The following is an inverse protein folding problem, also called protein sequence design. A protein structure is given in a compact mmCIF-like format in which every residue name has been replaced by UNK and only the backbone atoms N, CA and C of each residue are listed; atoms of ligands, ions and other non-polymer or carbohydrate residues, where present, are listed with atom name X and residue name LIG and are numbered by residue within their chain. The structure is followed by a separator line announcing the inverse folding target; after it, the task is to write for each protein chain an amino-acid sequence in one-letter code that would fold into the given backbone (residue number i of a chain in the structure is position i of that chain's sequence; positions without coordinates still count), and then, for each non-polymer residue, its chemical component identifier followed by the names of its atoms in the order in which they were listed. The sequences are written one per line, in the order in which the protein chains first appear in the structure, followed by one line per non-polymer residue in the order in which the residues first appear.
data_IF_964034459866
#
_entry.id   IF_964034459866
#
_cell.length_a   1.000
_cell.length_b   1.000
_cell.length_c   1.000
_cell.angle_alpha   90.00
_cell.angle_beta   90.00
_cell.angle_gamma   90.00
#
_symmetry.space_group_name_H-M   'P 1'
#
loop_
_entity.id
_entity.type
_entity.pdbx_description
1 polymer ?
#
# COMPACT_ATOMS: atom_id res chain seq x y z
N UNK A 1 -5.52 18.32 16.96
CA UNK A 1 -5.10 19.33 16.14
C UNK A 1 -3.28 17.84 16.21
N UNK A 2 -3.69 17.63 14.72
CA UNK A 2 -2.47 16.56 14.23
C UNK A 2 -1.08 17.04 14.37
N UNK A 3 -0.09 17.40 15.53
CA UNK A 3 1.20 17.76 14.91
C UNK A 3 1.98 16.81 14.03
N UNK A 4 1.84 16.57 12.43
CA UNK A 4 2.47 15.82 11.55
C UNK A 4 3.63 16.80 10.55
N UNK A 5 3.48 18.27 11.54
CA UNK A 5 4.82 19.33 11.19
C UNK A 5 6.40 18.60 12.14
N UNK A 6 7.13 18.19 11.11
CA UNK A 6 8.69 17.91 11.82
C UNK A 6 8.92 16.76 12.26
N UNK A 7 7.97 15.55 12.39
CA UNK A 7 8.36 14.08 12.84
C UNK A 7 9.70 13.89 11.48
N UNK A 8 10.50 13.54 12.07
CA UNK A 8 11.93 13.36 11.44
C UNK A 8 11.64 11.40 11.43
N UNK A 9 12.11 10.70 10.34
CA UNK A 9 12.28 9.10 10.88
C UNK A 9 12.78 8.55 11.84
N UNK A 10 13.35 9.16 12.60
CA UNK A 10 13.87 9.02 13.86
C UNK A 10 13.26 9.22 14.95
N UNK A 11 11.86 9.91 15.07
CA UNK A 11 10.69 10.31 16.05
C UNK A 11 9.63 9.03 15.98
N UNK A 12 10.18 8.00 14.52
CA UNK A 12 9.22 6.89 14.80
C UNK A 12 10.16 5.57 15.02
N UNK A 13 11.06 5.45 15.39
CA UNK A 13 11.55 3.95 15.66
C UNK A 13 10.44 3.48 16.43
N UNK A 14 10.17 2.05 15.85
CA UNK A 14 10.24 1.06 16.72
C UNK A 14 10.55 0.75 18.13
N UNK A 15 10.02 1.27 18.86
CA UNK A 15 10.67 1.17 20.33
C UNK A 15 10.70 -0.34 20.45
N UNK A 16 11.95 -0.98 20.09
CA UNK A 16 11.85 -2.91 20.27
C UNK A 16 11.23 -3.25 21.81
N UNK A 17 11.59 -2.52 22.93
CA UNK A 17 10.80 -2.73 23.87
C UNK A 17 9.19 -2.61 24.08
N UNK A 18 8.97 -2.56 23.13
CA UNK A 18 7.02 -2.51 22.84
C UNK A 18 6.71 -3.02 21.89
N UNK A 19 7.70 -4.11 21.18
CA UNK A 19 7.43 -4.75 20.53
C UNK A 19 6.24 -6.66 20.55
N UNK A 20 5.36 -6.42 20.55
CA UNK A 20 4.25 -7.27 20.71
C UNK A 20 5.04 -8.85 20.70
N UNK A 21 5.88 -9.06 20.66
CA UNK A 21 7.00 -10.34 20.20
C UNK A 21 8.21 -9.93 20.83
N UNK A 22 8.80 -11.30 21.39
CA UNK A 22 10.57 -11.30 21.56
C UNK A 22 11.09 -11.23 19.88
N UNK A 23 12.51 -10.29 19.74
CA UNK A 23 12.91 -10.33 18.92
C UNK A 23 13.66 -11.73 19.13
N UNK A 24 13.51 -12.49 18.13
CA UNK A 24 14.65 -13.84 17.84
C UNK A 24 15.93 -13.27 18.69
N UNK A 25 16.73 -14.53 19.16
CA UNK A 25 17.95 -14.93 19.98
C UNK A 25 18.71 -14.57 18.32
N UNK A 26 19.85 -13.74 18.81
CA UNK A 26 20.80 -13.32 17.85
C UNK A 26 22.18 -14.70 17.59
N UNK A 27 22.04 -15.67 18.31
CA UNK A 27 23.30 -16.85 18.88
C UNK A 27 22.38 -17.75 17.88
N UNK A 28 20.99 -17.62 17.55
CA UNK A 28 20.23 -19.02 16.99
C UNK A 28 21.18 -18.74 15.24
N UNK A 29 21.59 -20.24 14.90
CA UNK A 29 21.85 -20.39 13.72
C UNK A 29 20.74 -19.78 12.58
N UNK A 30 21.64 -18.99 11.45
CA UNK A 30 20.57 -18.29 10.55
C UNK A 30 20.49 -19.05 9.62
N UNK A 31 18.96 -19.38 9.48
CA UNK A 31 17.95 -20.04 8.21
C UNK A 31 18.74 -19.62 6.95
N UNK A 32 19.81 -19.57 6.25
CA UNK A 32 20.23 -19.28 5.00
C UNK A 32 19.93 -18.84 3.84
N UNK A 33 18.63 -20.27 3.33
CA UNK A 33 17.71 -19.65 2.50
C UNK A 33 16.79 -18.83 3.09
N UNK A 34 16.40 -18.07 4.07
CA UNK A 34 15.22 -17.14 4.28
C UNK A 34 16.56 -15.90 4.12
N UNK A 35 17.30 -15.93 5.18
CA UNK A 35 17.94 -14.81 4.34
C UNK A 35 17.83 -14.04 3.15
N UNK A 36 18.41 -15.05 2.34
CA UNK A 36 17.92 -15.12 0.94
C UNK A 36 16.93 -14.86 0.10
N UNK A 37 15.38 -15.40 0.66
CA UNK A 37 14.55 -15.29 0.54
C UNK A 37 13.75 -13.74 0.58
N UNK A 38 14.30 -13.47 1.98
CA UNK A 38 13.91 -12.29 2.55
C UNK A 38 14.69 -10.93 1.81
N UNK A 39 16.01 -10.96 1.72
CA UNK A 39 16.75 -10.41 0.71
C UNK A 39 15.91 -10.32 -0.64
N UNK A 40 15.77 -11.53 -1.50
CA UNK A 40 15.01 -11.19 -2.90
C UNK A 40 13.08 -10.54 -2.67
N UNK A 41 12.79 -10.69 -1.87
CA UNK A 41 11.72 -9.91 -1.71
C UNK A 41 11.50 -8.28 -1.60
N UNK A 42 12.37 -8.18 -0.66
CA UNK A 42 12.06 -6.65 -0.08
C UNK A 42 13.49 -5.69 -1.41
N UNK A 43 14.06 -6.89 -2.50
CA UNK A 43 14.70 -5.85 -3.55
C UNK A 43 16.35 -5.04 -2.85
N UNK A 44 16.45 -5.58 -1.52
CA UNK A 44 17.35 -4.93 -0.76
C UNK A 44 19.07 -5.19 -2.01
N UNK A 45 19.00 -4.47 -2.59
CA UNK A 45 20.33 -4.72 -3.62
C UNK A 45 21.66 -4.25 -2.96
N UNK A 46 22.68 -5.32 -3.07
CA UNK A 46 24.15 -4.90 -2.56
C UNK A 46 24.03 -4.94 -1.48
N UNK A 47 22.92 -5.22 0.13
CA UNK A 47 23.42 -4.92 1.14
C UNK A 47 23.31 -6.34 1.95
N UNK A 48 23.97 -6.92 2.73
CA UNK A 48 24.11 -8.14 3.41
C UNK A 48 22.83 -8.08 4.47
N UNK A 49 21.70 -9.09 4.55
CA UNK A 49 20.89 -9.18 5.30
C UNK A 49 21.50 -10.16 6.21
N UNK A 50 21.08 -9.72 7.52
CA UNK A 50 21.25 -10.52 8.63
C UNK A 50 20.37 -11.24 9.39
N UNK A 51 20.71 -11.87 10.54
CA UNK A 51 19.20 -11.97 11.58
C UNK A 51 18.55 -11.44 12.60
N UNK A 52 19.18 -10.19 12.25
CA UNK A 52 18.68 -8.94 12.95
C UNK A 52 17.89 -7.84 11.71
N UNK A 53 17.98 -8.16 11.09
CA UNK A 53 17.25 -7.48 9.86
C UNK A 53 15.35 -8.06 10.19
N UNK A 54 14.78 -6.87 9.44
CA UNK A 54 13.05 -7.16 9.70
C UNK A 54 12.84 -8.68 8.70
N UNK A 55 13.27 -8.63 7.59
CA UNK A 55 13.36 -9.78 6.14
C UNK A 55 13.12 -10.99 7.02
N UNK A 56 14.14 -10.83 7.84
CA UNK A 56 14.71 -12.32 8.86
C UNK A 56 13.76 -12.77 9.64
N UNK A 57 13.52 -11.76 10.99
CA UNK A 57 12.69 -12.43 12.05
C UNK A 57 11.28 -12.34 11.96
N UNK A 58 10.97 -11.15 11.01
CA UNK A 58 9.81 -11.21 10.21
C UNK A 58 8.79 -12.43 9.72
N UNK A 59 9.68 -13.18 8.95
CA UNK A 59 9.42 -14.10 8.14
C UNK A 59 10.08 -15.93 9.18
N UNK A 60 10.85 -15.81 9.74
CA UNK A 60 11.52 -16.80 11.03
C UNK A 60 10.17 -17.99 11.47
N UNK A 61 9.30 -16.59 11.91
CA UNK A 61 8.59 -17.63 12.99
C UNK A 61 6.99 -18.36 11.90
N UNK A 62 6.85 -17.38 10.25
CA UNK A 62 5.92 -17.87 9.94
C UNK A 62 6.23 -19.16 8.87
N UNK A 63 7.31 -18.80 8.47
CA UNK A 63 7.70 -19.29 7.18
C UNK A 63 8.24 -21.52 7.39
N UNK A 64 7.82 -21.88 6.99
CA UNK A 64 9.31 -23.33 6.99
C UNK A 64 10.16 -23.36 6.35
N UNK A 65 11.31 -24.29 6.30
CA UNK A 65 12.32 -24.02 5.08
C UNK A 65 11.83 -25.00 4.10
N UNK A 66 10.63 -25.65 3.67
CA UNK A 66 10.02 -26.33 2.73
C UNK A 66 9.71 -24.90 2.04
N UNK A 67 8.69 -23.79 2.40
CA UNK A 67 7.97 -22.92 1.87
C UNK A 67 9.33 -22.18 1.53
N UNK A 68 10.58 -21.92 1.91
CA UNK A 68 11.25 -20.90 1.58
C UNK A 68 11.93 -21.56 0.27
N UNK A 69 12.57 -22.59 0.62
CA UNK A 69 12.92 -23.14 -0.52
C UNK A 69 12.46 -23.67 -1.95
N UNK A 70 11.00 -23.65 -1.98
CA UNK A 70 9.97 -23.82 -3.25
C UNK A 70 9.88 -21.95 -3.80
N UNK A 71 10.08 -21.07 -2.90
CA UNK A 71 9.64 -19.50 -2.99
C UNK A 71 10.77 -19.02 -4.30
N UNK A 72 12.10 -19.41 -3.34
CA UNK A 72 13.35 -19.69 -4.51
C UNK A 72 13.58 -19.25 -5.55
N UNK A 73 12.72 -20.74 -5.75
CA UNK A 73 12.56 -21.26 -7.29
C UNK A 73 11.84 -20.48 -8.42
N UNK A 74 10.46 -19.47 -7.27
CA UNK A 74 9.85 -19.09 -8.28
C UNK A 74 10.45 -18.02 -9.28
N UNK A 75 11.06 -16.74 -8.27
CA UNK A 75 11.62 -15.82 -8.73
C UNK A 75 10.50 -14.49 -9.02
N UNK A 76 10.78 -13.48 -8.74
CA UNK A 76 9.83 -12.06 -8.64
C UNK A 76 9.33 -12.10 -9.25
N UNK A 77 7.86 -11.94 -9.27
CA UNK A 77 6.48 -11.34 -10.30
C UNK A 77 6.59 -12.14 -11.86
N UNK A 78 6.79 -13.77 -11.10
CA UNK A 78 7.09 -14.37 -12.60
C UNK A 78 5.93 -15.68 -12.48
N UNK A 79 4.94 -15.13 -12.57
CA UNK A 79 3.24 -16.77 -12.98
C UNK A 79 4.04 -17.80 -13.25
N UNK A 80 3.51 -18.71 -12.17
CA UNK A 80 4.01 -20.23 -12.84
C UNK A 80 2.87 -21.37 -12.54
N UNK A 81 2.14 -21.76 -13.51
CA UNK A 81 1.89 -22.93 -13.29
C UNK A 81 1.91 -24.41 -12.60
N UNK A 82 1.44 -24.48 -11.81
CA UNK A 82 1.79 -26.58 -11.51
C UNK A 82 2.64 -27.37 -12.25
N UNK A 83 2.33 -27.19 -13.14
CA UNK A 83 3.27 -28.00 -14.27
C UNK A 83 4.95 -27.53 -14.10
N UNK A 84 4.85 -26.12 -14.29
CA UNK A 84 6.26 -25.23 -14.33
C UNK A 84 6.33 -25.81 -12.67
N UNK A 85 5.82 -25.32 -12.04
CA UNK A 85 6.75 -25.46 -10.74
C UNK A 85 7.57 -26.70 -10.27
N UNK A 86 6.44 -27.89 -10.69
CA UNK A 86 6.85 -29.48 -10.56
C UNK A 86 8.02 -29.68 -11.32
N UNK A 87 8.47 -28.92 -12.54
CA UNK A 87 9.66 -29.06 -13.15
C UNK A 87 10.94 -28.30 -12.29
N UNK A 88 10.57 -27.50 -11.59
CA UNK A 88 11.68 -26.89 -10.79
C UNK A 88 12.04 -27.05 -9.49
N UNK A 89 11.03 -27.61 -8.81
CA UNK A 89 10.96 -27.63 -7.36
C UNK A 89 10.99 -29.60 -7.07
N UNK A 90 10.94 -30.45 -8.82
CA UNK A 90 11.07 -31.53 -8.37
C UNK A 90 10.05 -32.65 -7.66
N UNK A 91 9.13 -31.81 -7.25
CA UNK A 91 7.84 -32.35 -6.30
C UNK A 91 6.54 -33.23 -7.01
N UNK A 92 6.33 -33.81 -6.48
CA UNK A 92 4.57 -34.39 -6.82
C UNK A 92 3.79 -33.64 -6.72
N UNK A 93 2.66 -33.57 -7.86
CA UNK A 93 1.71 -32.56 -7.75
C UNK A 93 0.76 -32.07 -6.37
N UNK A 94 0.40 -33.06 -5.76
CA UNK A 94 -0.45 -33.31 -4.72
C UNK A 94 0.01 -32.54 -3.62
N UNK A 95 1.48 -32.80 -3.05
CA UNK A 95 1.92 -32.03 -2.18
C UNK A 95 2.41 -30.85 -2.11
N UNK A 96 3.01 -30.16 -3.35
CA UNK A 96 3.12 -29.22 -4.13
C UNK A 96 2.56 -28.14 -4.17
N UNK A 97 0.83 -29.01 -4.72
CA UNK A 97 -0.35 -27.99 -4.91
C UNK A 97 -0.39 -27.50 -3.35
N UNK A 98 -0.53 -28.33 -2.33
CA UNK A 98 -1.12 -28.09 -0.91
C UNK A 98 0.17 -27.31 -0.38
N UNK A 99 1.34 -27.44 -0.56
CA UNK A 99 2.48 -26.40 0.11
C UNK A 99 1.88 -24.91 -0.87
N UNK A 100 2.26 -24.44 -2.21
CA UNK A 100 1.39 -23.56 -2.76
C UNK A 100 0.55 -22.79 -2.41
N UNK A 101 -0.89 -23.66 -1.95
CA UNK A 101 -1.98 -23.27 -1.20
C UNK A 101 -1.69 -22.74 0.33
N UNK A 102 -0.84 -23.39 0.96
CA UNK A 102 -0.71 -22.88 2.14
C UNK A 102 0.20 -21.64 1.86
N UNK A 103 1.30 -21.73 1.41
CA UNK A 103 1.97 -20.34 1.07
C UNK A 103 1.28 -19.34 0.48
N UNK A 104 0.17 -19.44 -0.12
CA UNK A 104 -0.92 -18.01 -0.78
C UNK A 104 -1.89 -18.14 0.78
N UNK A 105 -1.97 -18.90 1.56
CA UNK A 105 -3.05 -18.89 2.93
C UNK A 105 -2.41 -17.53 3.54
N UNK A 106 -0.94 -18.21 3.42
CA UNK A 106 -0.29 -17.28 4.74
C UNK A 106 0.00 -16.15 4.14
N UNK A 107 0.00 -15.67 2.73
CA UNK A 107 0.02 -14.33 2.19
C UNK A 107 1.52 -14.26 1.47
N UNK A 108 2.57 -15.25 1.38
CA UNK A 108 3.80 -15.13 0.78
C UNK A 108 3.55 -15.10 -0.73
N UNK A 109 2.40 -15.65 -1.31
CA UNK A 109 2.41 -16.04 -2.77
C UNK A 109 0.60 -15.14 -3.01
N UNK A 110 0.46 -14.76 -4.13
CA UNK A 110 -0.75 -14.31 -4.46
C UNK A 110 -0.84 -15.32 -5.84
N UNK A 111 -2.11 -15.24 -6.80
CA UNK A 111 -2.42 -16.38 -7.62
C UNK A 111 -3.72 -15.58 -8.97
N UNK A 112 -3.58 -16.12 -9.63
CA UNK A 112 -4.30 -15.63 -10.97
C UNK A 112 -4.53 -16.82 -11.48
N UNK A 113 -5.61 -16.64 -12.78
CA UNK A 113 -5.58 -17.40 -13.85
C UNK A 113 -5.90 -16.61 -15.05
N UNK A 114 -5.68 -15.67 -14.89
CA UNK A 114 -5.28 -14.76 -16.10
C UNK A 114 -4.56 -14.93 -17.62
N UNK A 115 -4.85 -14.68 -18.72
CA UNK A 115 -4.09 -15.17 -20.03
C UNK A 115 -3.55 -13.35 -20.44
N UNK A 116 -3.18 -12.15 -19.82
CA UNK A 116 -2.81 -11.25 -20.43
C UNK A 116 -1.46 -11.10 -21.46
N UNK A 117 -0.83 -11.98 -20.61
CA UNK A 117 0.62 -12.35 -21.67
C UNK A 117 0.28 -13.02 -22.75
N UNK A 118 -0.91 -14.02 -22.86
CA UNK A 118 -0.77 -14.83 -23.74
C UNK A 118 -0.47 -16.10 -23.58
N UNK A 119 0.04 -15.97 -22.21
CA UNK A 119 1.06 -17.83 -21.89
C UNK A 119 0.32 -18.38 -20.82
N UNK A 120 -1.36 -18.13 -20.85
CA UNK A 120 -1.64 -18.86 -20.32
C UNK A 120 -3.11 -19.23 -20.84
N UNK A 121 -3.68 -19.88 -21.91
CA UNK A 121 -4.64 -19.91 -23.29
C UNK A 121 -6.01 -20.86 -22.20
N UNK A 122 -4.96 -21.50 -21.48
CA UNK A 122 -6.22 -22.67 -20.80
C UNK A 122 -7.01 -22.11 -19.58
N UNK A 123 -6.64 -20.44 -18.78
CA UNK A 123 -6.41 -20.21 -17.75
C UNK A 123 -5.93 -21.19 -16.58
N UNK A 124 -5.10 -21.32 -16.58
CA UNK A 124 -4.42 -22.29 -15.40
C UNK A 124 -4.38 -21.68 -13.87
N UNK A 125 -4.61 -21.62 -12.93
CA UNK A 125 -3.90 -21.46 -11.98
C UNK A 125 -2.59 -21.04 -12.02
N UNK A 126 -1.76 -19.38 -11.54
CA UNK A 126 -0.52 -19.39 -11.92
C UNK A 126 -0.16 -18.94 -10.32
N UNK A 127 0.26 -19.68 -9.62
CA UNK A 127 1.04 -18.85 -8.33
C UNK A 127 2.48 -17.86 -8.66
N UNK A 128 2.32 -16.98 -7.86
CA UNK A 128 3.21 -15.85 -7.98
C UNK A 128 4.12 -15.32 -6.98
N UNK A 129 5.34 -15.24 -6.89
CA UNK A 129 5.97 -14.87 -5.52
C UNK A 129 5.91 -13.16 -6.09
N UNK A 130 4.88 -12.64 -5.16
CA UNK A 130 5.52 -10.78 -5.27
C UNK A 130 6.43 -10.57 -4.33
N UNK A 131 6.62 -8.55 -5.19
CA UNK A 131 7.81 -8.33 -4.22
C UNK A 131 6.74 -7.90 -3.02
N UNK A 132 7.75 -7.58 -1.49
CA UNK A 132 7.44 -7.50 -0.45
C UNK A 132 6.51 -6.37 -0.13
N UNK A 133 6.29 -4.71 -1.24
CA UNK A 133 5.40 -4.03 -1.35
C UNK A 133 5.53 -3.49 -2.51
N UNK A 134 4.67 -3.25 -3.02
CA UNK A 134 3.10 -3.70 -2.58
C UNK A 134 2.86 -5.23 -2.98
N UNK A 135 2.49 -6.01 -2.15
CA UNK A 135 2.52 -7.48 -2.31
C UNK A 135 2.46 -8.27 -1.10
N UNK A 136 2.84 -9.48 -0.74
CA UNK A 136 3.26 -10.13 0.47
C UNK A 136 3.10 -9.24 1.66
N UNK A 137 3.78 -8.14 1.57
CA UNK A 137 3.40 -7.43 3.43
C UNK A 137 1.85 -7.15 3.31
N UNK A 138 1.46 -6.28 2.26
CA UNK A 138 -0.02 -6.43 2.46
C UNK A 138 -0.84 -7.71 3.05
N UNK A 139 -0.54 -8.94 1.74
CA UNK A 139 -1.20 -10.27 2.25
C UNK A 139 -1.37 -10.59 3.85
N UNK A 140 0.22 -10.92 4.11
CA UNK A 140 0.43 -10.97 5.40
C UNK A 140 -0.61 -10.39 6.57
N UNK A 141 -0.65 -9.37 6.40
CA UNK A 141 -1.03 -8.48 7.07
C UNK A 141 -2.77 -7.98 7.44
N UNK A 142 -3.21 -8.61 6.22
CA UNK A 142 -4.61 -8.82 5.49
C UNK A 142 -5.82 -9.63 6.67
N UNK A 143 -5.36 -10.38 7.53
CA UNK A 143 -5.89 -11.54 8.24
C UNK A 143 -5.31 -11.29 9.90
N UNK A 144 -6.71 -11.17 10.76
CA UNK A 144 -6.83 -10.53 11.60
C UNK A 144 -6.26 -11.74 12.80
N UNK A 145 -6.64 -12.97 12.08
CA UNK A 145 -5.87 -14.25 13.65
C UNK A 145 -4.62 -14.31 12.89
N UNK A 146 -4.00 -13.77 11.78
CA UNK A 146 -2.49 -14.04 11.81
C UNK A 146 -1.78 -13.35 12.48
N UNK A 147 -2.14 -11.99 11.77
CA UNK A 147 -1.36 -11.01 12.96
C UNK A 147 -1.52 -11.16 13.95
N UNK A 148 -2.50 -11.44 14.56
CA UNK A 148 -2.88 -12.28 16.54
C UNK A 148 -1.74 -13.24 16.73
N UNK A 149 -1.51 -14.20 16.00
CA UNK A 149 -0.51 -15.64 15.61
C UNK A 149 1.21 -14.84 15.76
N UNK A 150 1.31 -14.35 14.61
CA UNK A 150 2.00 -13.76 14.14
C UNK A 150 2.24 -12.28 13.74
N UNK A 151 2.59 -11.62 15.35
CA UNK A 151 2.48 -10.01 15.37
C UNK A 151 3.88 -9.61 15.11
N UNK A 152 4.91 -10.15 14.67
CA UNK A 152 6.42 -10.19 13.77
C UNK A 152 5.74 -9.48 12.46
N UNK A 153 5.03 -10.37 11.80
CA UNK A 153 4.75 -9.51 10.61
C UNK A 153 4.22 -8.25 10.86
N UNK A 154 3.15 -8.09 11.46
CA UNK A 154 2.91 -6.68 11.34
C UNK A 154 4.62 -5.30 11.49
N UNK A 155 5.46 -6.24 12.60
CA UNK A 155 6.46 -5.10 12.94
C UNK A 155 7.39 -5.20 11.65
N UNK A 156 7.39 -6.37 10.85
CA UNK A 156 8.33 -6.43 9.72
C UNK A 156 7.68 -5.46 8.66
N UNK A 157 6.54 -5.45 8.35
CA UNK A 157 6.22 -4.15 7.43
C UNK A 157 5.67 -2.89 8.08
N UNK A 158 6.60 -2.57 9.40
CA UNK A 158 6.81 -1.28 9.87
C UNK A 158 8.11 -0.95 9.11
N UNK A 159 8.83 -1.59 9.93
CA UNK A 159 10.48 -1.98 9.83
C UNK A 159 10.93 -1.24 8.04
N UNK A 160 10.31 -2.62 7.67
CA UNK A 160 10.47 -2.49 6.21
C UNK A 160 10.13 -0.91 5.06
N UNK A 161 8.93 -0.47 5.55
CA UNK A 161 8.51 0.47 5.12
C UNK A 161 9.12 1.72 5.48
N UNK A 162 10.04 1.86 6.90
CA UNK A 162 11.05 2.54 6.96
C UNK A 162 12.11 2.65 6.40
N UNK A 163 13.19 2.10 6.40
CA UNK A 163 14.59 1.49 6.69
C UNK A 163 14.86 2.08 5.15
N UNK A 164 14.19 1.49 3.72
CA UNK A 164 14.25 1.64 2.58
C UNK A 164 13.92 3.23 2.33
N UNK A 165 12.10 3.19 2.53
CA UNK A 165 12.07 4.57 1.98
C UNK A 165 12.95 5.80 2.35
N UNK A 166 13.41 5.95 3.67
CA UNK A 166 14.32 7.01 4.61
C UNK A 166 15.50 6.95 3.16
N UNK A 167 15.88 6.04 2.62
CA UNK A 167 16.99 6.35 1.93
C UNK A 167 16.63 6.48 0.48
N UNK A 168 15.51 5.89 -0.29
CA UNK A 168 14.72 6.04 -1.57
C UNK A 168 14.05 7.30 -1.89
N UNK A 169 13.09 7.85 -0.50
CA UNK A 169 12.01 9.05 -0.71
C UNK A 169 13.11 10.09 -1.02
N UNK A 170 14.29 10.78 -0.68
CA UNK A 170 15.03 11.61 -1.05
C UNK A 170 15.35 11.72 -2.87
N UNK A 171 15.42 10.31 -3.66
CA UNK A 171 15.36 10.23 -4.66
C UNK A 171 14.11 10.47 -5.62
N UNK A 172 12.60 11.12 -4.99
CA UNK A 172 11.61 10.89 -5.57
C UNK A 172 11.58 12.42 -6.06
N UNK A 173 11.14 12.61 -7.58
CA UNK A 173 11.05 13.53 -8.84
C UNK A 173 9.82 14.33 -7.81
N UNK A 174 9.98 15.46 -7.98
CA UNK A 174 8.67 16.50 -7.85
C UNK A 174 7.36 16.04 -8.78
N UNK A 175 6.04 15.89 -8.02
CA UNK A 175 4.91 15.23 -8.06
C UNK A 175 4.81 13.57 -8.06
N UNK A 176 6.05 13.13 -7.25
CA UNK A 176 5.87 11.90 -7.15
C UNK A 176 6.24 10.58 -8.01
N UNK A 177 7.08 9.76 -7.81
CA UNK A 177 7.49 8.78 -8.32
C UNK A 177 6.36 7.38 -9.51
N UNK A 178 5.00 7.42 -8.72
CA UNK A 178 4.27 6.69 -9.80
C UNK A 178 4.55 5.64 -9.91
N UNK A 179 5.25 4.67 -8.65
CA UNK A 179 5.85 3.47 -8.78
C UNK A 179 4.92 2.79 -8.01
N UNK A 180 4.21 1.65 -7.70
CA UNK A 180 3.61 0.71 -7.03
C UNK A 180 2.09 0.95 -6.63
N UNK A 181 2.25 2.44 -6.72
CA UNK A 181 1.01 3.05 -6.54
C UNK A 181 0.40 4.71 -6.87
N UNK A 182 -0.84 4.49 -7.44
CA UNK A 182 -0.87 5.87 -8.34
C UNK A 182 -2.48 6.58 -7.32
N UNK A 183 -2.56 8.11 -7.44
CA UNK A 183 -3.30 8.88 -6.66
C UNK A 183 -4.61 8.82 -7.62
N UNK A 184 -5.52 8.55 -7.19
CA UNK A 184 -7.14 8.69 -8.59
C UNK A 184 -7.86 9.40 -7.39
N UNK A 185 -8.22 10.64 -8.21
CA UNK A 185 -9.07 12.10 -7.62
C UNK A 185 -10.27 11.08 -7.62
N UNK A 186 -11.43 12.22 -6.56
CA UNK A 186 -12.47 11.53 -6.11
C UNK A 186 -13.27 11.84 -7.80
N UNK A 187 -14.46 11.09 -8.44
CA UNK A 187 -14.55 11.06 -9.79
C UNK A 187 -15.40 12.46 -10.11
N UNK A 188 -16.18 12.42 -9.29
CA UNK A 188 -16.90 14.07 -9.09
C UNK A 188 -16.51 15.51 -8.91
N UNK A 189 -14.65 15.67 -8.98
CA UNK A 189 -14.26 16.62 -8.64
C UNK A 189 -13.38 16.66 -10.01
N UNK A 190 -13.89 15.67 -10.96
CA UNK A 190 -12.54 15.55 -12.27
C UNK A 190 -13.60 16.47 -13.46
N UNK A 191 -13.26 17.83 -13.54
CA UNK A 191 -13.91 18.91 -14.30
C UNK A 191 -13.77 18.35 -16.32
N UNK A 192 -13.28 17.45 -16.54
CA UNK A 192 -12.89 17.40 -18.28
C UNK A 192 -13.35 16.43 -18.65
N UNK A 193 -13.76 16.60 -19.82
CA UNK A 193 -14.42 15.59 -20.70
C UNK A 193 -13.75 14.64 -21.46
N UNK A 194 -12.58 15.25 -21.20
CA UNK A 194 -11.22 14.16 -22.42
C UNK A 194 -11.58 12.26 -21.66
N UNK A 195 -11.83 11.61 -22.78
CA UNK A 195 -11.75 9.99 -22.85
C UNK A 195 -10.31 9.78 -22.38
N UNK A 196 -9.43 10.26 -22.66
CA UNK A 196 -7.81 9.97 -22.64
C UNK A 196 -7.33 9.90 -21.03
N UNK A 197 -8.59 10.33 -20.04
CA UNK A 197 -8.47 10.26 -18.76
C UNK A 197 -9.15 9.02 -18.37
N UNK A 198 -9.80 8.18 -18.86
CA UNK A 198 -10.64 7.26 -18.04
C UNK A 198 -9.83 6.16 -17.41
N UNK A 199 -8.61 6.09 -17.66
CA UNK A 199 -7.66 5.54 -16.21
C UNK A 199 -7.54 6.01 -14.87
N UNK A 200 -8.01 7.64 -15.15
CA UNK A 200 -8.18 8.24 -13.99
C UNK A 200 -9.36 8.44 -13.14
N UNK A 201 -10.30 7.33 -13.33
CA UNK A 201 -11.83 7.40 -13.31
C UNK A 201 -11.75 5.70 -12.45
N UNK A 202 -12.62 6.25 -11.43
CA UNK A 202 -12.65 4.97 -10.47
C UNK A 202 -13.71 3.87 -11.62
N UNK A 203 -14.92 4.71 -11.37
CA UNK A 203 -15.85 4.16 -12.75
C UNK A 203 -15.31 3.68 -13.29
N UNK A 204 -13.74 3.65 -14.41
CA UNK A 204 -13.54 3.29 -15.28
C UNK A 204 -13.30 1.77 -15.01
N UNK A 205 -12.90 2.11 -14.20
CA UNK A 205 -11.90 0.47 -13.10
C UNK A 205 -13.01 -0.29 -12.73
N UNK A 206 -14.16 -0.38 -11.75
CA UNK A 206 -15.12 -1.01 -11.63
C UNK A 206 -15.81 -1.29 -12.75
N UNK A 207 -16.17 -1.02 -13.91
CA UNK A 207 -16.97 -1.06 -15.18
C UNK A 207 -15.90 -2.34 -15.65
N UNK A 208 -14.47 -2.33 -15.94
CA UNK A 208 -13.22 -3.21 -16.62
C UNK A 208 -13.52 -4.62 -15.87
N UNK A 209 -14.14 -4.15 -14.59
CA UNK A 209 -14.06 -5.51 -13.40
C UNK A 209 -15.31 -5.79 -12.79
N UNK A 210 -16.10 -5.71 -13.81
CA UNK A 210 -17.73 -5.69 -13.35
C UNK A 210 -17.94 -7.53 -12.93
N UNK A 211 -18.87 -7.04 -11.90
CA UNK A 211 -19.19 -8.44 -10.87
C UNK A 211 -18.16 -8.98 -10.33
N UNK A 212 -16.96 -8.33 -10.53
CA UNK A 212 -15.49 -9.22 -9.30
C UNK A 212 -14.81 -8.37 -8.70
N UNK A 213 -15.60 -7.81 -7.25
CA UNK A 213 -15.29 -6.65 -6.38
C UNK A 213 -15.18 -7.53 -4.98
N UNK A 214 -14.21 -7.79 -4.05
CA UNK A 214 -14.36 -8.14 -2.83
C UNK A 214 -13.38 -6.58 -2.01
N UNK A 215 -14.15 -6.73 -1.17
CA UNK A 215 -13.63 -5.59 0.46
C UNK A 215 -13.30 -6.26 1.19
N UNK A 216 -11.57 -5.63 1.77
CA UNK A 216 -10.75 -6.70 2.64
C UNK A 216 -10.37 -5.60 4.05
N UNK A 217 -9.42 -6.10 4.68
CA UNK A 217 -9.07 -5.28 5.47
C UNK A 217 -7.43 -4.46 5.16
N UNK A 218 -7.60 -3.58 5.88
CA UNK A 218 -6.27 -2.51 5.30
C UNK A 218 -5.67 -3.44 6.38
N UNK A 219 -4.31 -3.56 5.29
CA UNK A 219 -2.73 -4.30 5.50
C UNK A 219 -2.05 -2.72 7.05
N UNK A 220 -1.85 -1.93 6.27
CA UNK A 220 -1.49 -0.49 7.33
C UNK A 220 -2.47 0.04 8.40
N UNK A 221 -3.60 -0.04 7.97
CA UNK A 221 -4.18 0.05 9.27
C UNK A 221 -4.07 -1.18 10.37
N UNK A 222 -3.92 -2.60 9.69
CA UNK A 222 -4.24 -3.74 10.93
C UNK A 222 -2.34 -3.50 11.28
N UNK A 223 -1.89 -3.49 10.67
CA UNK A 223 -0.18 -3.62 11.29
C UNK A 223 -0.09 -2.74 12.26
N UNK A 224 -0.40 -1.41 12.28
CA UNK A 224 -0.07 0.09 12.75
C UNK A 224 -0.75 -0.31 14.26
N UNK A 225 -2.37 -0.74 14.28
CA UNK A 225 -3.08 -1.01 15.45
C UNK A 225 -2.38 -2.27 16.06
N UNK A 226 -1.72 -3.33 15.74
CA UNK A 226 -1.42 -4.22 16.26
C UNK A 226 0.61 -3.38 17.22
N UNK A 227 0.83 -2.69 16.90
CA UNK A 227 1.83 -2.20 16.78
C UNK A 227 1.39 -1.07 18.37
N UNK A 228 0.15 -0.75 18.23
CA UNK A 228 -0.61 0.36 19.28
C UNK A 228 0.19 1.41 18.50
N UNK A 229 0.00 1.67 17.54
CA UNK A 229 0.15 3.05 16.61
C UNK A 229 -0.94 3.31 15.82
N UNK A 230 -1.43 2.87 15.92
CA UNK A 230 -2.79 2.78 14.96
C UNK A 230 -3.25 4.76 15.24
N UNK A 231 -4.20 4.76 14.67
CA UNK A 231 -5.40 6.39 14.52
C UNK A 231 -6.75 5.98 15.06
N UNK A 232 -7.18 4.81 15.02
CA UNK A 232 -8.30 4.62 15.85
C UNK A 232 -9.40 4.22 14.59
N UNK A 233 -8.90 4.74 13.52
CA UNK A 233 -9.72 4.03 12.42
C UNK A 233 -9.65 2.49 11.96
N UNK A 234 -10.82 1.94 11.82
CA UNK A 234 -11.46 0.86 11.57
C UNK A 234 -10.77 0.21 10.25
N UNK A 235 -10.29 -0.99 10.87
CA UNK A 235 -9.23 -2.01 10.13
C UNK A 235 -9.83 -2.37 8.78
N UNK A 236 -11.26 -2.57 8.68
CA UNK A 236 -11.57 -3.74 8.06
C UNK A 236 -12.45 -2.68 6.85
N UNK A 237 -12.59 -3.12 5.77
CA UNK A 237 -13.43 -2.86 5.03
C UNK A 237 -12.97 -1.69 3.96
N UNK A 238 -11.64 -1.10 4.14
CA UNK A 238 -11.07 -0.13 2.95
C UNK A 238 -10.28 -0.40 1.81
N UNK A 239 -10.11 -1.71 1.78
CA UNK A 239 -9.48 -1.80 0.67
C UNK A 239 -10.30 -2.87 -0.17
N UNK A 240 -10.04 -2.61 -1.49
CA UNK A 240 -11.49 -2.99 -2.55
C UNK A 240 -10.42 -3.73 -3.56
N UNK A 241 -10.08 -4.91 -3.58
CA UNK A 241 -9.92 -6.09 -4.64
C UNK A 241 -11.30 -6.14 -5.78
N UNK A 242 -10.23 -6.29 -6.71
CA UNK A 242 -10.86 -6.36 -8.27
C UNK A 242 -10.44 -7.32 -9.03
N UNK A 243 -11.23 -7.95 -9.83
CA UNK A 243 -10.52 -9.10 -10.87
C UNK A 243 -10.12 -10.28 -10.00
N UNK A 244 -9.70 -11.20 -10.72
CA UNK A 244 -8.92 -12.60 -9.72
C UNK A 244 -8.04 -11.90 -8.37
N UNK A 245 -7.83 -10.76 -8.34
CA UNK A 245 -7.90 -10.69 -6.66
C UNK A 245 -8.39 -10.70 -5.82
N UNK A 246 -9.67 -10.57 -6.37
CA UNK A 246 -10.83 -10.50 -5.90
C UNK A 246 -11.25 -11.85 -5.43
N UNK A 247 -11.04 -13.01 -6.47
CA UNK A 247 -11.22 -14.06 -5.71
C UNK A 247 -9.94 -14.94 -4.88
N UNK A 248 -8.58 -14.34 -5.12
CA UNK A 248 -7.81 -14.12 -3.90
C UNK A 248 -7.99 -14.08 -2.82
N UNK A 249 -8.18 -12.97 -2.98
CA UNK A 249 -8.61 -12.19 -1.58
C UNK A 249 -10.03 -13.08 -0.71
N UNK A 250 -10.85 -13.32 -1.05
CA UNK A 250 -11.76 -14.40 -0.70
C UNK A 250 -11.37 -15.45 -0.39
N UNK A 251 -10.83 -16.34 -1.18
CA UNK A 251 -10.56 -17.77 -0.87
C UNK A 251 -9.65 -17.98 0.18
N UNK A 252 -8.25 -17.02 0.26
CA UNK A 252 -7.65 -16.96 1.37
C UNK A 252 -7.92 -16.22 2.59
N UNK A 253 -9.47 -15.94 2.74
CA UNK A 253 -10.13 -15.55 3.90
C UNK A 253 -9.51 -13.94 4.61
N UNK A 254 -9.28 -13.31 3.77
CA UNK A 254 -8.58 -11.79 3.44
C UNK A 254 -9.78 -10.90 3.74
N UNK A 255 -11.01 -11.56 2.78
CA UNK A 255 -12.17 -10.14 2.57
C UNK A 255 -13.29 -11.28 1.71
N UNK A 256 -14.46 -10.49 1.54
CA UNK A 256 -15.48 -10.95 1.09
C UNK A 256 -16.23 -10.65 -0.33
N UNK A 257 -16.96 -11.29 -1.05
CA UNK A 257 -17.44 -10.75 -2.16
C UNK A 257 -18.50 -9.49 -1.97
N UNK A 258 -18.70 -8.58 -2.48
CA UNK A 258 -19.17 -7.35 -2.47
C UNK A 258 -19.74 -6.90 -4.19
N UNK A 259 -20.67 -6.17 -3.82
CA UNK A 259 -21.24 -5.51 -4.63
C UNK A 259 -21.19 -4.18 -5.16
N UNK A 260 -21.40 -3.84 -6.58
CA UNK A 260 -21.04 -2.62 -7.19
C UNK A 260 -21.78 -1.48 -5.97
N UNK A 261 -22.71 -1.19 -5.25
CA UNK A 261 -23.59 -0.34 -4.53
C UNK A 261 -22.44 -0.18 -3.48
N UNK A 262 -22.31 -1.91 -2.68
CA UNK A 262 -21.48 -1.41 -1.90
C UNK A 262 -20.07 -0.87 -1.65
N UNK A 263 -19.41 -1.39 -3.11
CA UNK A 263 -18.33 -0.40 -3.25
C UNK A 263 -18.25 0.98 -3.19
N UNK A 264 -19.22 1.34 -3.71
CA UNK A 264 -19.91 2.86 -3.39
C UNK A 264 -20.10 3.66 -2.33
N UNK A 265 -20.60 2.40 -2.00
CA UNK A 265 -20.84 2.97 -0.11
C UNK A 265 -19.59 3.32 0.74
N UNK A 266 -18.45 2.59 0.28
CA UNK A 266 -17.15 2.59 0.84
C UNK A 266 -16.25 3.68 0.18
N UNK A 267 -16.72 4.11 -1.25
CA UNK A 267 -16.04 5.29 -1.58
C UNK A 267 -16.69 6.29 -0.73
N UNK A 268 -17.89 6.37 -0.65
CA UNK A 268 -18.48 7.62 -0.05
C UNK A 268 -17.84 7.83 1.26
N UNK A 269 -18.40 6.39 2.06
CA UNK A 269 -17.37 6.61 3.73
C UNK A 269 -16.06 7.32 3.24
N UNK A 270 -15.08 6.57 2.65
CA UNK A 270 -13.73 7.35 2.44
C UNK A 270 -13.55 8.19 2.05
N UNK A 271 -14.55 9.23 1.05
CA UNK A 271 -14.29 10.45 0.74
C UNK A 271 -15.00 11.87 1.93
N UNK A 272 -16.08 10.86 2.99
CA UNK A 272 -16.84 11.64 3.60
C UNK A 272 -15.12 12.06 5.45
N UNK A 273 -14.52 11.27 5.08
CA UNK A 273 -13.42 10.72 5.89
C UNK A 273 -12.40 11.94 5.20
N UNK A 274 -11.97 12.24 4.17
CA UNK A 274 -11.10 12.52 3.57
C UNK A 274 -9.67 11.52 3.45
N UNK A 275 -10.15 10.56 2.88
CA UNK A 275 -9.23 9.26 2.51
C UNK A 275 -8.73 9.65 1.18
N UNK A 276 -7.75 9.01 0.96
CA UNK A 276 -7.20 8.94 -0.72
C UNK A 276 -7.25 7.83 -1.23
N UNK A 277 -8.00 7.78 -2.58
CA UNK A 277 -7.79 6.50 -3.53
C UNK A 277 -6.76 6.35 -3.83
N UNK A 278 -6.05 5.17 -3.90
CA UNK A 278 -5.40 4.78 -4.87
C UNK A 278 -5.05 3.98 -5.50
N UNK A 279 -4.88 3.52 -6.78
CA UNK A 279 -5.00 2.62 -7.64
C UNK A 279 -3.43 1.63 -7.59
N UNK A 280 -3.29 0.37 -7.31
CA UNK A 280 -2.19 -0.14 -7.98
C UNK A 280 -2.32 -0.28 -8.93
N UNK A 281 -0.56 0.18 -9.76
CA UNK A 281 -0.04 0.25 -10.98
C UNK A 281 1.09 -0.95 -11.45
N UNK A 282 1.49 -1.98 -10.68
CA UNK A 282 2.64 -1.97 -10.72
C UNK A 282 2.77 -3.34 -11.81
N UNK A 283 1.29 -4.05 -12.57
CA UNK A 283 1.39 -4.30 -13.75
C UNK A 283 1.12 -3.54 -14.84
N UNK A 284 1.54 -2.65 -14.56
CA UNK A 284 1.12 -1.69 -16.00
C UNK A 284 -0.23 -0.84 -16.13
N UNK A 285 -0.39 -0.28 -17.10
CA UNK A 285 -1.02 0.66 -17.12
C UNK A 285 -2.64 0.84 -17.22
N UNK A 286 -3.03 -0.42 -17.94
CA UNK A 286 -4.04 -1.77 -18.35
C UNK A 286 -4.43 -2.41 -17.02
N UNK A 287 -4.08 -2.45 -16.13
CA UNK A 287 -3.99 -3.67 -14.86
C UNK A 287 -4.19 -3.31 -13.51
N UNK A 288 -5.17 -3.26 -12.80
CA UNK A 288 -4.95 -2.95 -11.17
C UNK A 288 -5.18 -4.16 -10.94
N UNK A 289 -5.29 -4.43 -9.76
CA UNK A 289 -5.35 -5.44 -8.52
C UNK A 289 -6.17 -5.15 -7.58
N UNK A 290 -5.85 -3.74 -6.95
CA UNK A 290 -6.96 -3.03 -6.13
C UNK A 290 -6.77 -1.95 -6.35
N UNK A 291 -8.10 -1.18 -5.47
CA UNK A 291 -8.52 0.36 -5.33
C UNK A 291 -8.47 0.50 -3.50
N UNK A 292 -7.25 1.44 -2.97
CA UNK A 292 -7.28 1.61 -1.67
C UNK A 292 -7.80 3.00 -1.24
N UNK A 293 -8.44 2.73 0.04
CA UNK A 293 -8.83 3.90 0.53
C UNK A 293 -8.20 4.49 1.69
N UNK A 294 -6.92 5.33 1.28
CA UNK A 294 -6.28 5.52 2.78
C UNK A 294 -6.01 6.54 3.55
N UNK A 295 -6.12 7.00 4.23
CA UNK A 295 -5.60 7.52 5.34
C UNK A 295 -4.31 8.17 5.71
N UNK A 296 -3.86 9.52 5.28
CA UNK A 296 -2.46 9.65 5.35
C UNK A 296 -1.78 9.41 6.16
N UNK A 297 -2.57 9.74 7.30
CA UNK A 297 -1.34 9.40 8.39
C UNK A 297 -1.18 7.68 8.76
N UNK A 298 -1.62 6.77 7.93
CA UNK A 298 -1.54 5.46 8.37
C UNK A 298 -1.05 4.93 7.32
N UNK A 299 -1.55 4.89 6.46
CA UNK A 299 -1.04 4.31 4.67
C UNK A 299 0.47 4.61 4.66
N UNK A 300 1.42 3.62 4.16
CA UNK A 300 3.09 3.22 4.46
C UNK A 300 2.96 3.90 3.00
N UNK A 301 2.21 4.33 1.99
CA UNK A 301 2.96 5.07 0.77
C UNK A 301 2.49 6.46 0.76
N UNK A 302 1.83 6.75 1.39
CA UNK A 302 1.25 8.22 1.74
C UNK A 302 2.09 8.97 2.91
N UNK A 303 1.89 8.47 4.28
CA UNK A 303 2.57 9.39 4.78
C UNK A 303 4.34 9.45 5.14
N UNK A 304 4.77 8.22 4.27
CA UNK A 304 6.24 8.46 4.03
C UNK A 304 6.61 10.20 3.46
N UNK A 305 5.89 10.62 2.64
CA UNK A 305 6.54 12.56 2.10
C UNK A 305 6.39 13.00 3.44
N UNK A 306 5.98 12.77 4.53
CA UNK A 306 5.48 13.86 5.81
C UNK A 306 6.83 13.33 6.62
N UNK A 307 6.89 11.80 7.13
CA UNK A 307 8.02 11.40 7.49
C UNK A 307 9.37 11.82 7.42
N UNK A 308 9.73 11.88 5.93
CA UNK A 308 10.88 12.47 5.48
C UNK A 308 10.79 13.36 4.88
N UNK A 309 10.33 14.35 4.53
CA UNK A 309 9.98 15.51 4.26
C UNK A 309 10.61 15.66 2.98
N UNK A 310 9.62 14.97 1.84
CA UNK A 310 9.95 14.61 0.43
C UNK A 310 8.76 14.13 -0.30
N UNK A 311 9.24 14.33 -2.21
CA UNK A 311 7.86 14.31 -2.45
C UNK A 311 6.89 12.50 -2.29
N UNK A 312 5.79 12.40 -2.09
CA UNK A 312 4.99 10.95 -2.34
C UNK A 312 5.61 10.07 -3.11
N UNK A 313 5.79 8.76 -3.00
CA UNK A 313 6.07 7.80 -3.57
C UNK A 313 5.02 7.38 -4.96
N UNK A 314 3.52 8.19 -4.37
CA UNK A 314 2.24 7.82 -4.95
C UNK A 314 2.19 9.49 -6.07
N UNK A 315 2.17 8.74 -7.45
CA UNK A 315 1.39 9.98 -7.98
C UNK A 315 0.22 10.30 -8.61
N UNK A 316 -0.02 11.77 -8.40
CA UNK A 316 -1.32 12.23 -9.26
C UNK A 316 -1.32 12.83 -10.58
N UNK A 317 -2.21 12.53 -11.62
CA UNK A 317 -2.31 13.05 -12.85
C UNK A 317 -2.78 14.58 -12.53
N UNK A 318 -3.54 15.08 -11.50
CA UNK A 318 -4.15 15.43 -11.06
C UNK A 318 -3.60 16.59 -9.68
N UNK A 319 -3.94 18.17 -10.25
CA UNK A 319 -3.25 19.37 -8.85
C UNK A 319 -5.14 19.72 -8.32
N UNK A 320 -4.86 19.81 -7.42
CA UNK A 320 -6.34 20.46 -6.41
C UNK A 320 -6.16 22.01 -7.17
N UNK A 321 -7.43 22.46 -7.34
CA UNK A 321 -7.48 23.77 -7.56
C UNK A 321 -8.85 24.47 -6.65
N UNK A 322 -9.25 25.71 -6.45
CA UNK A 322 -9.93 25.91 -5.84
C UNK A 322 -10.39 27.10 -6.45
N UNK A 323 -11.85 27.31 -6.99
CA UNK A 323 -11.94 28.39 -7.27
C UNK A 323 -12.67 29.63 -6.61
N UNK A 324 -11.23 31.01 -6.70
CA UNK A 324 -11.41 32.03 -5.79
C UNK A 324 -12.14 32.33 -5.87
N UNK A 325 -13.38 32.81 -7.12
CA UNK A 325 -14.64 33.29 -7.12
C UNK A 325 -15.52 33.17 -6.26
N UNK A 326 -15.62 31.37 -5.86
CA UNK A 326 -16.27 30.83 -5.22
C UNK A 326 -15.91 30.87 -3.76
N UNK A 327 -14.97 30.76 -3.06
CA UNK A 327 -14.19 30.80 -1.76
C UNK A 327 -14.73 31.70 -0.75
N UNK A 328 -15.33 30.99 0.03
CA UNK A 328 -15.76 32.30 1.14
C UNK A 328 -15.00 32.54 2.40
N UNK A 329 -13.55 32.11 1.90
CA UNK A 329 -12.57 32.14 3.14
C UNK A 329 -12.45 30.71 4.77
N UNK A 330 -14.02 30.39 4.15
CA UNK A 330 -14.53 29.66 5.25
C UNK A 330 -13.55 29.13 6.60
N UNK A 331 -12.33 28.62 5.69
CA UNK A 331 -11.41 27.34 6.46
C UNK A 331 -11.76 26.12 6.66
N UNK A 332 -13.13 25.83 5.91
CA UNK A 332 -13.36 24.30 5.94
C UNK A 332 -12.67 23.28 5.46
N UNK A 333 -11.81 23.44 4.14
CA UNK A 333 -11.13 23.13 3.56
C UNK A 333 -9.63 22.66 4.68
N UNK A 334 -9.49 23.36 4.77
CA UNK A 334 -7.57 23.78 5.82
C UNK A 334 -8.02 22.99 6.89
N UNK A 335 -9.63 22.80 7.58
CA UNK A 335 -9.50 22.18 8.99
C UNK A 335 -10.13 20.76 8.24
N UNK A 336 -10.18 19.94 7.59
CA UNK A 336 -10.75 18.85 6.50
C UNK A 336 -9.48 17.96 6.24
N UNK A 337 -8.42 19.19 5.43
CA UNK A 337 -7.44 18.24 4.71
C UNK A 337 -6.71 17.23 5.86
N UNK A 338 -6.79 16.17 5.46
CA UNK A 338 -5.88 15.02 6.59
C UNK A 338 -4.39 15.20 5.97
N UNK A 339 -4.05 16.09 5.42
CA UNK A 339 -2.71 15.75 4.41
C UNK A 339 -2.03 17.27 5.15
N UNK A 340 -3.06 18.11 5.40
CA UNK A 340 -2.36 19.73 5.75
C UNK A 340 -2.11 20.26 4.65
N UNK A 341 -2.26 19.97 3.36
CA UNK A 341 -1.38 20.43 2.48
C UNK A 341 -2.70 21.29 1.73
N UNK A 342 -3.42 21.72 2.18
CA UNK A 342 -4.56 23.01 1.98
C UNK A 342 -3.91 24.28 3.32
N UNK A 343 -3.94 25.47 2.62
CA UNK A 343 -4.25 26.77 3.90
C UNK A 343 -4.49 27.56 2.96
N UNK A 344 -5.07 28.73 4.02
CA UNK A 344 -5.67 30.17 3.63
C UNK A 344 -3.90 30.95 3.38
N UNK A 345 -4.39 31.11 2.13
CA UNK A 345 -3.49 31.83 1.08
C UNK A 345 -2.76 32.96 1.95
N UNK A 346 -1.31 32.98 2.15
CA UNK A 346 -0.47 34.37 2.43
C UNK A 346 0.29 34.21 1.12
N UNK A 347 0.71 35.75 1.60
CA UNK A 347 1.79 36.30 1.10
C UNK A 347 3.17 35.46 1.58
N UNK A 348 3.60 34.81 1.21
CA UNK A 348 4.87 34.22 1.60
C UNK A 348 5.48 35.02 1.40
N UNK A 349 6.20 35.19 0.53
CA UNK A 349 7.60 36.04 -0.24
C UNK A 349 6.45 37.57 -0.90
N UNK A 350 7.23 38.38 -0.52
CA UNK A 350 7.44 39.64 -1.23
C UNK A 350 8.89 40.15 -1.56
N UNK A 351 9.16 41.16 -2.21
CA UNK A 351 10.35 41.65 -2.21
C UNK A 351 10.97 42.24 -0.94
N UNK A 352 10.20 42.51 -0.16
CA UNK A 352 10.42 42.79 1.09
C UNK A 352 10.34 41.86 2.30
N UNK A 353 10.40 40.53 2.10
CA UNK A 353 10.09 39.69 3.16
C UNK A 353 8.88 38.90 3.45
N UNK A 354 8.77 38.28 4.40
CA UNK A 354 7.34 37.78 5.11
C UNK A 354 6.37 38.56 5.50
N UNK A 355 5.36 38.47 4.86
CA UNK A 355 3.97 39.15 5.50
C UNK A 355 2.79 37.85 6.17
N UNK A 356 2.59 38.02 7.17
CA UNK A 356 1.23 37.83 7.79
C UNK A 356 0.50 38.53 7.55
N UNK A 357 -0.68 37.71 7.35
CA UNK A 357 -2.01 38.87 7.30
C UNK A 357 -3.07 38.43 8.52
N UNK A 358 -3.42 38.78 9.66
CA UNK A 358 -4.72 37.82 9.48
C UNK A 358 -5.63 37.56 8.68
N UNK A 359 -6.36 35.97 9.26
CA UNK A 359 -7.18 35.30 8.46
C UNK A 359 -8.38 36.15 7.69
N UNK A 360 -8.96 36.97 8.41
CA UNK A 360 -10.03 38.21 8.07
C UNK A 360 -9.67 39.09 7.11
N UNK A 361 -8.26 39.33 6.57
CA UNK A 361 -7.63 40.53 5.81
C UNK A 361 -7.02 39.81 4.53
N UNK A 362 -6.90 38.50 4.57
CA UNK A 362 -6.19 37.91 3.24
C UNK A 362 -7.11 38.20 2.09
N UNK A 363 -6.47 38.94 0.74
CA UNK A 363 -7.60 39.17 -0.06
C UNK A 363 -7.79 37.88 -0.54
N UNK A 364 -8.86 37.91 -1.28
CA UNK A 364 -9.80 36.73 -1.99
C UNK A 364 -9.04 36.02 -3.27
N UNK A 365 -7.93 36.49 -4.08
CA UNK A 365 -7.19 36.09 -4.71
C UNK A 365 -5.85 35.24 -4.46
N UNK A 366 -5.64 35.45 -2.96
CA UNK A 366 -4.70 34.60 -2.05
C UNK A 366 -5.68 33.53 -1.50
N UNK A 367 -6.93 33.26 -1.24
CA UNK A 367 -7.25 32.45 -0.72
C UNK A 367 -7.54 30.97 -1.31
N UNK A 368 -7.43 30.44 -0.66
CA UNK A 368 -7.55 28.47 -0.97
C UNK A 368 -6.39 28.25 -2.26
N UNK A 369 -5.21 28.53 -2.15
CA UNK A 369 -4.88 27.64 -3.23
C UNK A 369 -4.21 26.55 -2.45
N UNK A 370 -4.29 24.98 -2.51
CA UNK A 370 -3.83 24.08 -2.48
C UNK A 370 -2.35 23.77 -3.12
N UNK A 371 -1.67 23.91 -2.09
CA UNK A 371 0.42 23.45 -2.60
C UNK A 371 -0.07 21.76 -2.25
N UNK A 372 -0.33 21.25 -3.55
CA UNK A 372 0.01 19.38 -3.01
C UNK A 372 1.10 19.37 -3.39
#
# INVERSE_FOLDING_TARGET
MRDINGSKPTDFPLDENKLPFAIPDPDRTPRKNLLKLGAMITNRIGLKTTVDDPEYWGLDGVLTDEMVDVALKMGIRKPKTIGQMMKLTKMEREPLEKLLDEMSWLGLLEYNWENLDGKNPNHEKRWILPLFVPGSAEFLNMRKSQIDEHPEVAAFFERMTMLPLEKITPMVPPGGAGIGMHVIPVEKAIETENEAIGLEKISYWLHKYEGKYAKSMCSCRASREKLGEGCGDDVENWCIAVGDMADYVVETQRGEYITYDEVMEIFKKAEDNGFVHQITNIDGEEKIFGICNCNVNVCNALRTSQMFNTPNMSRSAYVAAVETEKCVACGRCVENCPAGAVKLGQKLCTKDGFIEYPRQELPDEEIGRAHV
#
